data_IF_111051541522
#
_entry.id   IF_111051541522
#
_cell.length_a   1.000
_cell.length_b   1.000
_cell.length_c   1.000
_cell.angle_alpha   90.00
_cell.angle_beta   90.00
_cell.angle_gamma   90.00
#
_symmetry.space_group_name_H-M   'P 1'
#
loop_
_entity.id
_entity.type
_entity.pdbx_description
1 polymer ?
#
# COMPACT_ATOMS: atom_id res chain seq x y z
N UNK A 1 -29.21 10.99 11.45
CA UNK A 1 -28.39 12.25 11.69
C UNK A 1 -26.95 12.37 12.65
N UNK A 2 -25.92 12.05 12.03
CA UNK A 2 -24.83 12.41 12.80
C UNK A 2 -24.52 13.66 13.45
N UNK A 3 -24.56 13.45 15.10
CA UNK A 3 -24.72 14.95 15.67
C UNK A 3 -23.25 14.47 16.24
N UNK A 4 -22.16 15.62 15.72
CA UNK A 4 -21.04 15.78 15.80
C UNK A 4 -20.69 16.98 17.31
N UNK A 5 -20.23 16.52 18.26
CA UNK A 5 -19.86 17.31 19.59
C UNK A 5 -18.75 17.65 19.73
N UNK A 6 -18.12 18.76 19.37
CA UNK A 6 -17.10 19.23 19.61
C UNK A 6 -15.78 18.85 20.87
N UNK A 7 -14.64 19.33 20.95
CA UNK A 7 -13.90 18.89 22.59
C UNK A 7 -14.27 19.51 23.14
N UNK A 8 -14.86 21.05 23.29
CA UNK A 8 -15.19 21.86 24.15
C UNK A 8 -16.26 21.85 25.29
N UNK A 9 -17.22 20.73 24.26
CA UNK A 9 -18.68 20.44 24.80
C UNK A 9 -18.33 19.57 25.53
N UNK A 10 -17.60 18.52 25.14
CA UNK A 10 -17.34 17.07 25.53
C UNK A 10 -16.44 17.33 26.79
N UNK A 11 -15.68 18.28 27.29
CA UNK A 11 -14.99 19.06 28.04
C UNK A 11 -16.24 19.54 29.44
N UNK A 12 -16.78 20.68 28.92
CA UNK A 12 -17.81 20.98 29.88
C UNK A 12 -18.58 19.75 30.50
N UNK A 13 -19.22 18.76 29.61
CA UNK A 13 -19.63 17.58 29.94
C UNK A 13 -19.12 16.97 30.89
N UNK A 14 -17.87 16.78 30.95
CA UNK A 14 -17.00 16.38 31.64
C UNK A 14 -16.59 16.97 33.05
N UNK A 15 -17.27 17.99 33.31
CA UNK A 15 -16.82 19.11 34.35
C UNK A 15 -18.23 18.86 35.25
N UNK A 16 -19.27 18.86 34.16
CA UNK A 16 -20.73 18.60 35.06
C UNK A 16 -21.15 17.38 35.29
N UNK A 17 -20.27 16.23 35.03
CA UNK A 17 -20.62 14.69 35.54
C UNK A 17 -18.94 14.56 36.58
N UNK A 18 -18.45 15.45 36.38
CA UNK A 18 -17.38 15.01 37.51
C UNK A 18 -16.61 13.73 37.25
N UNK A 19 -16.60 13.56 35.92
CA UNK A 19 -15.55 12.43 35.46
C UNK A 19 -14.88 13.15 34.47
N UNK A 20 -13.38 12.42 34.28
CA UNK A 20 -12.39 12.67 33.00
C UNK A 20 -12.92 11.90 32.20
N UNK A 21 -12.04 13.15 31.07
CA UNK A 21 -12.58 12.92 29.54
C UNK A 21 -11.98 11.65 28.85
N UNK A 22 -11.42 10.89 29.33
CA UNK A 22 -10.89 9.50 29.26
C UNK A 22 -12.10 8.74 29.80
N UNK A 23 -12.52 9.20 30.71
CA UNK A 23 -13.86 7.94 31.31
C UNK A 23 -14.87 8.80 30.66
N UNK A 24 -15.56 9.38 30.23
CA UNK A 24 -16.25 9.69 28.69
C UNK A 24 -16.22 9.35 27.85
N UNK A 25 -14.87 9.24 27.39
CA UNK A 25 -15.05 8.51 26.14
C UNK A 25 -14.59 6.68 25.46
N UNK A 26 -14.57 6.29 27.27
CA UNK A 26 -14.16 5.28 27.25
C UNK A 26 -15.57 4.58 27.06
N UNK A 27 -15.87 3.33 26.06
CA UNK A 27 -16.41 2.58 25.42
C UNK A 27 -16.86 3.23 24.26
N UNK A 28 -16.45 4.42 24.02
CA UNK A 28 -16.66 4.92 22.70
C UNK A 28 -15.77 3.59 21.53
N UNK A 29 -16.71 3.04 20.47
CA UNK A 29 -15.73 2.45 19.62
C UNK A 29 -13.98 3.23 18.82
N UNK A 30 -13.11 2.87 19.31
CA UNK A 30 -11.96 3.76 18.98
C UNK A 30 -12.20 3.70 17.31
N UNK A 31 -12.95 4.22 16.70
CA UNK A 31 -12.87 4.65 15.34
C UNK A 31 -11.87 4.83 14.54
N UNK A 32 -10.72 5.06 15.58
CA UNK A 32 -9.52 5.37 14.64
C UNK A 32 -8.86 3.99 15.36
N UNK A 33 -8.57 2.51 14.59
CA UNK A 33 -8.09 1.41 14.93
C UNK A 33 -6.44 1.43 14.41
N UNK A 34 -5.92 2.02 15.53
CA UNK A 34 -4.42 2.15 15.48
C UNK A 34 -4.28 1.20 14.09
N UNK A 35 -3.03 1.61 12.92
CA UNK A 35 -2.09 0.47 11.60
C UNK A 35 -1.97 -0.65 13.05
N UNK A 36 -2.87 -1.98 12.78
CA UNK A 36 -2.30 -3.04 13.32
C UNK A 36 -1.30 -3.63 12.56
N UNK A 37 -0.36 -4.13 12.90
CA UNK A 37 0.80 -4.65 12.18
C UNK A 37 0.52 -6.28 11.25
N UNK A 38 -0.96 -6.14 12.14
CA UNK A 38 -1.23 -7.78 11.73
C UNK A 38 -2.63 -7.84 11.16
N UNK A 39 -2.82 -8.75 9.58
CA UNK A 39 -4.15 -8.56 9.62
C UNK A 39 -4.99 -9.25 10.49
N UNK A 40 -6.29 -8.49 10.25
CA UNK A 40 -7.65 -8.31 11.54
C UNK A 40 -7.87 -9.69 11.58
N UNK A 41 -8.46 -10.21 12.30
CA UNK A 41 -9.39 -11.72 12.92
C UNK A 41 -10.47 -11.38 12.23
N UNK A 42 -10.52 -11.58 11.07
CA UNK A 42 -11.92 -11.30 10.50
C UNK A 42 -12.06 -10.92 8.83
N UNK A 43 -11.00 -9.84 8.98
CA UNK A 43 -10.78 -10.08 7.32
C UNK A 43 -10.64 -10.94 6.53
N UNK A 44 -11.27 -11.32 5.49
CA UNK A 44 -11.57 -12.30 4.55
C UNK A 44 -10.73 -12.16 3.34
N UNK A 45 -10.27 -11.24 3.08
CA UNK A 45 -9.09 -10.93 2.01
C UNK A 45 -8.22 -11.60 1.37
N UNK A 46 -8.13 -12.72 0.37
CA UNK A 46 -7.16 -13.11 0.28
C UNK A 46 -5.51 -12.32 0.11
N UNK A 47 -5.82 -11.30 -0.21
CA UNK A 47 -4.27 -10.38 -0.23
C UNK A 47 -3.51 -9.95 1.51
N UNK A 48 -4.73 -10.16 2.08
CA UNK A 48 -4.45 -10.00 4.05
C UNK A 48 -3.59 -11.08 4.04
N UNK A 49 -3.51 -12.14 3.42
CA UNK A 49 -3.28 -13.59 4.21
C UNK A 49 -2.33 -13.80 3.45
N UNK A 50 -2.03 -13.01 2.15
CA UNK A 50 -1.09 -13.55 1.33
C UNK A 50 0.63 -13.32 2.34
N UNK A 51 1.28 -14.70 1.61
CA UNK A 51 2.52 -14.57 2.17
C UNK A 51 3.58 -14.09 0.48
N UNK A 52 2.94 -14.39 -0.56
CA UNK A 52 3.69 -13.88 -1.63
C UNK A 52 2.88 -13.67 -2.82
N UNK A 53 3.16 -12.22 -3.16
CA UNK A 53 2.40 -11.59 -3.64
C UNK A 53 2.86 -10.88 -5.30
N UNK A 54 2.34 -10.70 -5.95
CA UNK A 54 3.13 -10.54 -7.41
C UNK A 54 2.70 -9.28 -8.42
N UNK A 55 3.22 -8.33 -8.53
CA UNK A 55 3.45 -6.77 -8.53
C UNK A 55 3.98 -6.41 -9.97
N UNK A 56 3.15 -5.68 -10.50
CA UNK A 56 3.01 -5.21 -11.75
C UNK A 56 3.50 -3.71 -11.86
N UNK A 57 4.03 -2.97 -13.11
CA UNK A 57 3.35 -1.38 -13.23
C UNK A 57 4.39 -1.60 -14.76
N UNK A 58 3.73 -0.15 -15.40
CA UNK A 58 4.71 0.00 -16.69
C UNK A 58 5.56 1.16 -16.10
N UNK A 59 6.22 0.87 -16.58
CA UNK A 59 7.72 1.89 -16.52
C UNK A 59 7.53 2.36 -17.90
N UNK A 60 7.08 3.99 -18.41
CA UNK A 60 6.72 4.99 -19.45
C UNK A 60 8.02 5.25 -19.68
N UNK A 61 9.00 5.63 -19.29
CA UNK A 61 10.43 5.79 -19.46
C UNK A 61 11.41 4.88 -20.17
N UNK A 62 11.15 3.61 -20.33
CA UNK A 62 11.66 2.22 -20.65
C UNK A 62 10.36 1.56 -21.59
N UNK A 63 9.60 2.62 -21.75
CA UNK A 63 7.58 1.79 -22.51
C UNK A 63 7.85 -0.15 -22.42
N UNK A 64 8.06 -0.43 -21.14
CA UNK A 64 7.90 -1.72 -20.97
C UNK A 64 7.56 -1.86 -19.62
N UNK A 65 6.55 -3.06 -19.34
CA UNK A 65 6.26 -3.58 -18.11
C UNK A 65 7.20 -4.06 -17.65
N UNK A 66 7.57 -3.56 -15.83
CA UNK A 66 7.91 -4.39 -15.18
C UNK A 66 7.27 -4.97 -14.04
N UNK A 67 7.84 -5.97 -13.89
CA UNK A 67 7.29 -7.45 -12.99
C UNK A 67 7.69 -7.40 -11.53
N UNK A 68 7.67 -8.16 -10.40
CA UNK A 68 8.31 -8.06 -9.68
C UNK A 68 7.62 -9.20 -8.23
N UNK A 69 8.42 -9.73 -7.24
CA UNK A 69 7.80 -10.82 -6.16
C UNK A 69 7.75 -9.91 -5.04
N UNK A 70 6.78 -9.25 -3.89
CA UNK A 70 6.41 -9.32 -2.96
C UNK A 70 6.74 -10.37 -1.80
N UNK A 71 7.31 -11.07 -0.62
CA UNK A 71 7.71 -11.82 -0.08
C UNK A 71 7.33 -11.09 1.42
N UNK A 72 6.03 -11.64 1.72
CA UNK A 72 5.58 -11.05 3.37
C UNK A 72 6.27 -11.86 4.37
N UNK A 73 6.51 -11.95 5.52
CA UNK A 73 7.03 -12.64 6.87
C UNK A 73 6.76 -11.93 8.14
N UNK A 74 6.27 -12.68 8.88
CA UNK A 74 6.54 -12.45 10.45
C UNK A 74 7.60 -11.96 11.04
N UNK A 75 7.75 -10.79 11.82
CA UNK A 75 9.50 -10.66 12.23
C UNK A 75 9.50 -11.63 12.98
N UNK A 76 10.89 -11.96 13.02
CA UNK A 76 11.26 -13.09 14.18
C UNK A 76 11.41 -12.42 15.93
N UNK A 77 10.77 -13.32 16.53
CA UNK A 77 10.67 -12.67 17.72
C UNK A 77 9.87 -11.44 18.29
N UNK A 78 8.83 -11.12 17.21
CA UNK A 78 7.81 -10.05 17.41
C UNK A 78 6.78 -10.26 16.75
N UNK A 79 5.80 -11.20 17.59
CA UNK A 79 4.89 -11.42 16.83
C UNK A 79 3.66 -10.25 16.36
N UNK A 80 2.90 -10.56 15.23
CA UNK A 80 1.82 -9.66 14.80
C UNK A 80 2.60 -8.41 14.15
N UNK A 81 4.15 -8.58 14.15
CA UNK A 81 4.61 -7.32 13.03
C UNK A 81 5.32 -7.63 12.07
N UNK A 82 5.18 -7.09 11.03
CA UNK A 82 5.34 -8.21 9.45
C UNK A 82 6.46 -7.09 9.00
N UNK A 83 7.34 -8.35 7.95
CA UNK A 83 8.46 -7.13 7.55
C UNK A 83 7.78 -7.67 5.79
N UNK A 84 8.77 -6.92 4.90
CA UNK A 84 8.60 -7.68 3.35
C UNK A 84 9.98 -7.29 2.85
N UNK A 85 9.90 -8.40 1.69
CA UNK A 85 11.12 -8.22 0.68
C UNK A 85 10.13 -7.47 -0.86
N UNK A 86 10.78 -6.92 -1.66
CA UNK A 86 10.42 -6.54 -2.84
C UNK A 86 11.28 -6.90 -3.76
N UNK A 87 11.25 -7.93 -4.70
CA UNK A 87 12.45 -7.98 -6.05
C UNK A 87 11.79 -7.68 -7.33
N UNK A 88 12.02 -6.45 -7.80
CA UNK A 88 11.82 -5.99 -9.61
C UNK A 88 13.22 -6.66 -10.04
N UNK A 89 12.47 -7.28 -11.36
CA UNK A 89 13.38 -7.46 -12.44
C UNK A 89 13.37 -6.85 -13.47
N UNK A 90 14.71 -6.17 -13.09
CA UNK A 90 15.19 -5.07 -14.46
C UNK A 90 15.89 -5.62 -15.65
N UNK A 91 15.56 -5.71 -16.32
CA UNK A 91 16.22 -6.07 -18.10
C UNK A 91 17.50 -4.30 -18.77
N UNK A 92 18.12 -4.23 -18.41
CA UNK A 92 18.91 -3.52 -18.77
C UNK A 92 19.11 -2.86 -20.65
N UNK A 93 19.10 -1.95 -21.22
CA UNK A 93 19.48 -1.50 -22.62
C UNK A 93 20.07 -2.82 -23.27
N UNK A 94 20.87 -2.74 -22.99
CA UNK A 94 22.20 -4.19 -23.51
C UNK A 94 21.62 -5.86 -23.38
N UNK A 95 20.87 -5.61 -22.71
CA UNK A 95 20.13 -7.27 -22.38
C UNK A 95 20.26 -7.96 -20.71
N UNK A 96 20.96 -7.25 -20.07
CA UNK A 96 20.90 -7.64 -18.79
C UNK A 96 20.56 -7.78 -17.99
N UNK A 97 19.66 -8.80 -17.42
CA UNK A 97 18.58 -9.01 -16.56
C UNK A 97 19.66 -8.69 -14.93
N UNK A 98 19.15 -7.82 -14.07
CA UNK A 98 19.12 -7.43 -12.81
C UNK A 98 18.24 -7.58 -12.00
N UNK A 99 18.27 -7.72 -11.08
CA UNK A 99 17.30 -7.77 -9.72
C UNK A 99 17.48 -6.69 -8.87
N UNK A 100 16.41 -6.20 -8.39
CA UNK A 100 16.93 -4.42 -7.40
C UNK A 100 15.78 -5.11 -6.33
N UNK A 101 16.75 -5.29 -4.98
CA UNK A 101 16.34 -5.92 -4.02
C UNK A 101 15.81 -4.88 -2.99
N UNK A 102 14.67 -4.79 -2.17
CA UNK A 102 14.07 -3.62 -1.31
C UNK A 102 13.75 -4.51 0.04
N UNK A 103 13.69 -3.87 0.96
CA UNK A 103 13.31 -4.90 2.29
C UNK A 103 12.53 -3.84 3.15
N UNK A 104 10.95 -4.45 3.57
CA UNK A 104 11.04 -2.97 4.26
C UNK A 104 9.81 -3.78 5.33
N UNK A 105 8.82 -2.69 5.64
CA UNK A 105 7.98 -2.96 7.06
C UNK A 105 6.39 -2.86 6.26
N UNK A 106 5.49 -3.82 6.69
CA UNK A 106 4.24 -3.82 6.12
C UNK A 106 3.21 -3.71 7.59
N UNK A 107 2.08 -2.69 7.18
CA UNK A 107 1.14 -2.29 7.90
C UNK A 107 -0.01 -2.63 7.29
N UNK A 108 -0.87 -3.30 8.42
CA UNK A 108 -2.51 -3.42 7.67
C UNK A 108 -3.28 -2.43 8.19
N UNK A 109 -4.00 -2.23 7.38
CA UNK A 109 -5.56 -1.64 7.76
C UNK A 109 -6.59 -2.55 7.11
N UNK A 110 -8.15 -1.40 7.12
CA UNK A 110 -9.33 -2.44 6.98
C UNK A 110 -9.10 -2.22 5.76
N UNK A 111 -8.78 -1.27 5.07
CA UNK A 111 -8.83 -0.80 3.72
C UNK A 111 -7.79 -0.93 2.68
N UNK A 112 -6.01 -1.09 3.27
CA UNK A 112 -4.84 -1.01 2.52
C UNK A 112 -3.93 -1.91 3.43
N UNK A 113 -3.08 -2.07 2.56
CA UNK A 113 -1.86 -2.75 2.97
C UNK A 113 -1.09 -1.59 2.47
N UNK A 114 0.24 -1.04 3.71
CA UNK A 114 1.01 -0.24 3.09
C UNK A 114 2.20 -0.73 3.35
N UNK A 115 3.49 -0.75 2.28
CA UNK A 115 4.46 -1.44 2.65
C UNK A 115 5.62 -0.09 2.58
N UNK A 116 6.64 -0.04 3.06
CA UNK A 116 7.57 1.10 3.07
C UNK A 116 8.73 0.09 3.32
N UNK A 117 9.14 0.60 1.67
CA UNK A 117 10.62 -0.36 1.41
C UNK A 117 11.74 0.72 1.03
N UNK A 118 12.67 0.21 1.26
CA UNK A 118 14.37 0.67 1.37
C UNK A 118 14.82 -0.34 0.26
N UNK A 119 15.75 0.25 -0.80
CA UNK A 119 16.55 -0.41 -1.40
C UNK A 119 17.62 -1.02 -0.56
N UNK A 120 18.30 -1.52 -0.76
CA UNK A 120 19.31 -3.05 -0.08
C UNK A 120 20.51 -2.28 -0.57
N UNK A 121 20.60 -1.50 -2.34
CA UNK A 121 22.11 -1.08 -2.80
C UNK A 121 22.22 -0.08 -2.96
N UNK A 122 21.15 0.90 -2.69
CA UNK A 122 20.96 2.19 -2.35
C UNK A 122 19.75 3.02 -1.20
N UNK A 123 20.53 3.14 0.17
CA UNK A 123 19.44 3.36 0.94
C UNK A 123 18.66 4.76 0.72
N UNK A 124 19.31 5.77 0.45
CA UNK A 124 18.31 6.86 -0.14
C UNK A 124 17.27 6.46 -0.83
N UNK A 125 17.10 5.50 -1.92
CA UNK A 125 15.72 5.19 -2.76
C UNK A 125 14.56 4.19 -1.47
N UNK A 126 14.14 5.32 -1.26
CA UNK A 126 12.71 4.55 -0.08
C UNK A 126 11.67 5.11 -0.80
N UNK A 127 10.91 3.86 -1.23
CA UNK A 127 9.81 3.58 -1.65
C UNK A 127 8.31 3.18 -1.14
N UNK A 128 6.89 3.95 -1.14
CA UNK A 128 5.74 3.77 -0.69
C UNK A 128 5.16 2.84 -1.49
N UNK A 129 4.70 1.74 -1.16
CA UNK A 129 3.57 1.11 -1.92
C UNK A 129 2.30 1.13 -0.76
N UNK A 130 0.84 1.41 -1.47
CA UNK A 130 0.03 1.36 -1.08
C UNK A 130 -1.02 0.57 -2.29
N UNK A 131 -1.48 -1.00 -1.52
CA UNK A 131 -2.26 -1.66 -1.92
C UNK A 131 -4.03 -0.97 -1.44
N UNK A 132 -4.91 -1.45 -2.35
CA UNK A 132 -6.00 -1.53 -1.74
C UNK A 132 -6.37 -3.09 -1.60
N UNK A 133 -7.15 -2.75 -0.50
CA UNK A 133 -8.07 -4.08 0.21
C UNK A 133 -9.38 -4.11 -0.91
N UNK A 134 -9.77 -4.74 -1.46
CA UNK A 134 -10.92 -5.79 -1.79
C UNK A 134 -11.85 -6.04 -1.09
N UNK A 135 -13.00 -5.47 -1.17
CA UNK A 135 -14.00 -5.68 -0.34
C UNK A 135 -15.00 -7.27 -0.81
N UNK A 136 -14.75 -7.04 -2.55
CA UNK A 136 -14.86 -8.51 -2.94
C UNK A 136 -13.83 -9.64 -2.90
N UNK A 137 -14.00 -10.44 -3.61
CA UNK A 137 -13.27 -11.60 -3.83
C UNK A 137 -12.64 -11.80 -5.04
N UNK A 138 -11.46 -11.27 -5.66
CA UNK A 138 -11.05 -10.96 -6.59
C UNK A 138 -9.43 -11.58 -6.80
N UNK A 139 -8.87 -11.36 -8.09
CA UNK A 139 -7.39 -12.20 -8.05
C UNK A 139 -6.60 -11.20 -8.20
N UNK A 140 -7.01 -9.64 -8.43
CA UNK A 140 -5.89 -9.04 -8.96
C UNK A 140 -6.60 -7.68 -7.51
N UNK A 141 -5.75 -7.07 -7.37
CA UNK A 141 -6.04 -5.50 -6.50
C UNK A 141 -5.17 -4.40 -7.05
N UNK A 142 -5.09 -3.04 -7.41
CA UNK A 142 -4.67 -1.83 -7.94
C UNK A 142 -3.91 -1.37 -6.39
N UNK A 143 -2.71 -1.13 -7.03
CA UNK A 143 -1.77 0.38 -5.76
C UNK A 143 -1.42 1.52 -6.61
N UNK A 144 -0.58 2.07 -5.98
CA UNK A 144 0.20 3.36 -5.96
C UNK A 144 2.02 3.05 -5.42
N UNK A 145 2.30 2.47 -6.24
CA UNK A 145 4.05 2.83 -5.42
C UNK A 145 4.30 4.37 -5.98
N UNK A 146 5.00 4.99 -5.17
CA UNK A 146 5.88 6.17 -5.25
C UNK A 146 7.19 6.70 -4.14
N UNK A 147 8.14 7.10 -4.73
CA UNK A 147 9.41 7.29 -4.36
C UNK A 147 10.56 7.50 -5.00
N UNK A 148 11.43 7.67 -5.26
CA UNK A 148 12.82 7.61 -5.67
C UNK A 148 12.85 6.82 -6.70
N UNK A 149 13.28 6.69 -8.10
CA UNK A 149 13.65 6.20 -9.25
C UNK A 149 14.89 5.54 -9.09
N UNK A 150 15.41 4.33 -8.97
CA UNK A 150 16.59 3.65 -8.72
C UNK A 150 17.35 4.33 -9.87
N UNK A 151 17.06 4.67 -11.06
CA UNK A 151 17.63 4.88 -12.68
C UNK A 151 18.24 6.60 -12.75
N UNK A 152 17.53 7.15 -11.98
CA UNK A 152 17.74 8.81 -12.40
C UNK A 152 17.52 9.50 -10.65
N UNK A 153 17.38 9.06 -9.79
CA UNK A 153 16.97 9.18 -8.46
C UNK A 153 15.61 10.49 -8.68
N UNK A 154 14.88 10.36 -9.88
CA UNK A 154 13.56 11.50 -9.89
C UNK A 154 12.42 10.91 -8.73
N UNK A 155 11.87 11.98 -8.48
CA UNK A 155 10.50 11.51 -7.34
C UNK A 155 9.82 10.87 -8.57
N UNK A 156 9.02 9.80 -8.50
CA UNK A 156 7.99 9.14 -9.20
C UNK A 156 6.80 8.29 -8.75
N UNK A 157 5.57 8.10 -9.49
CA UNK A 157 4.70 7.13 -8.84
C UNK A 157 3.83 6.58 -10.31
N UNK A 158 3.96 4.87 -9.76
CA UNK A 158 3.39 4.24 -10.12
C UNK A 158 1.80 3.58 -10.41
N UNK A 159 1.07 3.61 -11.29
CA UNK A 159 -0.05 2.43 -11.36
C UNK A 159 0.16 1.14 -10.89
N UNK A 160 -0.30 0.44 -9.98
CA UNK A 160 -0.07 -1.05 -10.19
C UNK A 160 -0.38 -1.77 -9.82
N UNK A 161 -0.41 -3.00 -10.66
CA UNK A 161 -1.73 -3.92 -10.15
C UNK A 161 -1.05 -5.15 -9.84
N UNK A 162 -1.60 -5.64 -8.51
CA UNK A 162 -1.29 -6.66 -7.44
C UNK A 162 -1.89 -8.13 -7.81
N UNK A 163 -1.09 -8.98 -7.72
CA UNK A 163 -2.10 -10.63 -8.40
C UNK A 163 -1.43 -11.63 -7.22
N UNK A 164 -2.44 -12.65 -6.69
CA UNK A 164 -2.05 -13.90 -5.70
C UNK A 164 -1.34 -14.45 -6.80
N UNK A 165 -1.04 -14.79 -8.19
CA UNK A 165 -0.44 -15.96 -8.71
C UNK A 165 0.05 -14.97 -10.02
N UNK A 166 1.17 -15.31 -10.54
CA UNK A 166 2.03 -14.98 -11.52
C UNK A 166 1.12 -14.61 -12.87
N UNK A 167 1.19 -13.52 -13.29
CA UNK A 167 0.08 -13.11 -14.60
C UNK A 167 1.47 -13.33 -15.99
N UNK A 168 0.41 -13.78 -17.00
CA UNK A 168 1.10 -13.61 -18.62
C UNK A 168 0.96 -12.16 -18.89
N UNK A 169 2.37 -11.36 -19.36
CA UNK A 169 2.03 -9.97 -19.52
C UNK A 169 1.93 -9.73 -21.09
N UNK A 170 0.26 -10.28 -21.38
CA UNK A 170 -0.30 -9.76 -22.20
C UNK A 170 -0.84 -8.27 -22.54
N UNK A 171 -0.76 -7.81 -24.15
CA UNK A 171 -1.09 -6.18 -24.60
C UNK A 171 -2.84 -6.17 -23.15
N UNK A 172 -3.91 -7.10 -23.24
CA UNK A 172 -4.68 -6.56 -22.71
C UNK A 172 -4.23 -6.30 -21.06
N UNK A 173 -3.32 -7.24 -20.28
CA UNK A 173 -2.94 -6.85 -18.76
C UNK A 173 -1.93 -5.74 -18.70
N UNK A 174 -1.58 -5.27 -19.79
CA UNK A 174 -0.53 -4.08 -19.95
C UNK A 174 -1.61 -2.58 -20.21
N UNK A 175 -2.64 -2.89 -20.54
CA UNK A 175 -4.06 -1.43 -20.43
C UNK A 175 -4.04 -1.79 -19.38
N UNK A 176 -4.39 -2.50 -18.15
CA UNK A 176 -4.96 -2.43 -16.85
C UNK A 176 -3.39 -1.50 -15.90
N UNK A 177 -2.05 -1.69 -16.71
CA UNK A 177 -1.18 -0.96 -15.74
C UNK A 177 -0.96 0.56 -16.45
N UNK A 178 -1.64 0.96 -17.45
CA UNK A 178 -1.32 2.47 -17.83
C UNK A 178 -2.54 3.29 -17.77
N UNK A 179 -2.58 4.47 -17.62
CA UNK A 179 -3.56 5.63 -17.05
C UNK A 179 -4.29 6.06 -18.71
N UNK A 180 -5.30 5.92 -18.12
CA UNK A 180 -6.32 6.19 -18.98
C UNK A 180 -6.66 8.07 -19.64
N UNK A 181 -7.44 8.17 -20.34
CA UNK A 181 -7.39 9.67 -20.51
C UNK A 181 -8.70 9.98 -19.28
N UNK A 182 -9.09 8.90 -19.01
CA UNK A 182 -10.35 9.04 -17.96
C UNK A 182 -9.49 9.32 -16.26
N UNK A 183 -8.68 8.83 -16.18
CA UNK A 183 -8.12 8.68 -14.96
C UNK A 183 -7.44 10.07 -15.32
N UNK A 184 -6.93 10.56 -15.98
CA UNK A 184 -5.84 11.75 -16.44
C UNK A 184 -6.95 13.13 -16.02
N UNK A 185 -7.85 12.99 -16.88
CA UNK A 185 -9.06 13.98 -16.50
C UNK A 185 -9.66 14.34 -15.16
N UNK A 186 -9.23 12.52 -14.47
CA UNK A 186 -10.21 12.80 -13.26
C UNK A 186 -8.94 13.58 -12.36
N UNK A 187 -7.57 13.28 -12.32
CA UNK A 187 -6.48 14.21 -11.64
C UNK A 187 -6.89 15.22 -11.80
N UNK A 188 -6.63 15.89 -12.82
CA UNK A 188 -7.24 17.15 -13.47
C UNK A 188 -8.32 18.07 -12.74
N UNK A 189 -9.25 17.06 -12.99
CA UNK A 189 -10.51 17.58 -11.94
C UNK A 189 -10.89 18.12 -10.50
N UNK A 190 -9.69 16.62 -9.76
CA UNK A 190 -9.41 16.78 -9.08
C UNK A 190 -8.61 17.66 -7.94
N UNK A 191 -7.70 18.39 -9.02
CA UNK A 191 -6.05 18.58 -8.31
C UNK A 191 -5.35 17.65 -7.89
N UNK A 192 -5.44 16.72 -8.15
CA UNK A 192 -4.20 15.18 -7.68
C UNK A 192 -3.26 15.12 -8.97
N UNK A 193 -2.36 14.86 -8.45
CA UNK A 193 -1.22 14.10 -9.14
C UNK A 193 -0.99 12.78 -8.43
#
# INVERSE_FOLDING_TARGET
>A
GDISVDIETLYEISQILQVSMSQLTTGLPETASKPSNAPGKGQKSPFFQAQRLYFYFYDGRYQRTKDGVIDIYEKKGESGKYEATLTICSVSANGRSSEIFYTGKVLYSDMLIRFSFVNQYNPLEEDLLYIFNPLELRDFTTGLLCGISSADLMPCAFKCVITLKPQELTEAFRHQLLFTKKDLKRWEQLNML
#
